data_IF_969058773267
#
_entry.id   IF_969058773267
#
_cell.length_a   1.000
_cell.length_b   1.000
_cell.length_c   1.000
_cell.angle_alpha   90.00
_cell.angle_beta   90.00
_cell.angle_gamma   90.00
#
_symmetry.space_group_name_H-M   'P 1'
#
loop_
_entity.id
_entity.type
_entity.pdbx_description
1 polymer ?
#
# COMPACT_ATOMS: atom_id res chain seq x y z
N UNK A 1 96.81 -9.88 -40.11
CA UNK A 1 96.55 -10.59 -39.22
C UNK A 1 95.37 -10.29 -38.94
N UNK A 2 94.48 -11.97 -38.58
CA UNK A 2 93.45 -12.04 -38.00
C UNK A 2 91.93 -11.30 -37.18
N UNK A 3 91.49 -11.14 -37.59
CA UNK A 3 90.27 -11.86 -36.47
C UNK A 3 88.64 -11.24 -36.63
N UNK A 4 87.43 -11.64 -36.92
CA UNK A 4 86.01 -11.35 -36.41
C UNK A 4 85.29 -10.15 -36.89
N UNK A 5 84.72 -10.33 -38.00
CA UNK A 5 82.93 -10.03 -38.11
C UNK A 5 81.98 -10.26 -37.12
N UNK A 6 80.96 -9.08 -36.85
CA UNK A 6 79.82 -9.40 -36.65
C UNK A 6 79.10 -8.95 -35.01
N UNK A 7 78.10 -8.11 -34.62
CA UNK A 7 76.75 -8.20 -35.30
C UNK A 7 76.11 -6.86 -35.21
N UNK A 8 74.89 -7.01 -35.75
CA UNK A 8 73.84 -5.38 -35.75
C UNK A 8 72.92 -5.49 -34.45
N UNK A 9 72.77 -4.68 -33.74
CA UNK A 9 71.25 -4.35 -33.26
C UNK A 9 70.69 -3.41 -33.38
N UNK A 10 68.95 -3.03 -34.16
CA UNK A 10 68.55 -2.23 -34.40
C UNK A 10 67.66 -1.66 -33.19
N UNK A 11 68.15 -0.56 -32.75
CA UNK A 11 67.11 -0.08 -32.00
C UNK A 11 66.02 1.52 -32.40
N UNK A 12 64.97 0.77 -32.71
CA UNK A 12 63.96 1.97 -32.91
C UNK A 12 63.69 2.63 -32.46
N UNK A 13 63.23 4.23 -32.57
CA UNK A 13 63.22 4.98 -31.70
C UNK A 13 61.67 5.48 -31.27
N UNK A 14 61.67 5.61 -29.68
CA UNK A 14 61.66 7.15 -29.57
C UNK A 14 60.01 7.73 -30.41
N UNK A 15 58.70 7.40 -29.57
CA UNK A 15 57.45 7.66 -29.89
C UNK A 15 56.43 7.84 -28.54
N UNK A 16 55.93 8.96 -28.10
CA UNK A 16 54.55 9.01 -27.27
C UNK A 16 55.05 9.06 -25.86
N UNK A 17 55.50 9.87 -24.58
CA UNK A 17 55.03 10.06 -23.07
C UNK A 17 54.87 11.58 -23.37
N UNK A 18 54.04 12.26 -23.84
CA UNK A 18 53.68 13.51 -23.05
C UNK A 18 52.55 14.09 -23.64
N UNK A 19 51.57 13.64 -23.23
CA UNK A 19 50.61 14.17 -22.99
C UNK A 19 48.87 13.34 -22.59
N UNK A 20 48.62 13.19 -21.29
CA UNK A 20 47.40 12.78 -20.27
C UNK A 20 48.23 13.19 -19.12
N UNK A 21 47.81 14.25 -18.34
CA UNK A 21 47.50 14.57 -17.08
C UNK A 21 46.24 15.94 -16.95
N UNK A 22 45.58 15.89 -17.94
CA UNK A 22 44.33 16.78 -17.26
C UNK A 22 43.09 15.97 -17.94
N UNK A 23 42.39 15.14 -16.60
CA UNK A 23 40.93 14.78 -16.38
C UNK A 23 40.81 13.98 -15.52
N UNK A 24 40.65 13.81 -13.80
CA UNK A 24 40.26 13.33 -13.40
C UNK A 24 39.90 14.04 -12.14
N UNK A 25 38.90 15.07 -12.38
CA UNK A 25 37.97 15.65 -11.29
C UNK A 25 36.66 15.89 -12.01
N UNK A 26 35.77 14.97 -12.04
CA UNK A 26 33.92 15.44 -12.01
C UNK A 26 33.65 13.67 -12.20
N UNK A 27 33.53 13.13 -10.95
CA UNK A 27 33.04 11.83 -10.77
C UNK A 27 31.94 12.00 -9.35
N UNK A 28 32.06 12.98 -8.69
CA UNK A 28 31.34 12.92 -7.51
C UNK A 28 30.31 14.01 -7.41
N UNK A 29 29.99 14.83 -8.85
CA UNK A 29 28.54 15.71 -8.73
C UNK A 29 27.59 14.85 -9.01
N UNK A 30 27.83 13.85 -9.98
CA UNK A 30 26.27 13.24 -10.82
C UNK A 30 25.23 12.87 -9.87
N UNK A 31 25.66 12.58 -8.40
CA UNK A 31 25.30 12.08 -7.37
C UNK A 31 24.07 12.69 -6.58
N UNK A 32 24.33 13.60 -6.67
CA UNK A 32 23.53 14.38 -5.59
C UNK A 32 22.11 15.80 -6.11
N UNK A 33 22.31 14.98 -7.25
CA UNK A 33 20.70 15.85 -7.95
C UNK A 33 19.77 15.00 -8.34
N UNK A 34 19.44 14.43 -7.33
CA UNK A 34 18.48 13.68 -7.11
C UNK A 34 16.56 14.43 -6.72
N UNK A 35 16.11 13.79 -7.52
CA UNK A 35 14.48 14.48 -7.69
C UNK A 35 13.63 13.89 -6.45
N UNK A 36 13.07 14.85 -6.18
CA UNK A 36 12.06 14.10 -5.22
C UNK A 36 10.75 15.13 -5.02
N UNK A 37 10.12 14.60 -3.81
CA UNK A 37 8.55 15.60 -3.66
C UNK A 37 8.09 15.99 -2.49
N UNK A 38 7.73 17.03 -1.86
CA UNK A 38 7.35 17.56 -0.88
C UNK A 38 6.03 16.58 -0.33
N UNK A 39 6.11 15.77 0.62
CA UNK A 39 5.08 14.99 1.23
C UNK A 39 4.09 16.03 2.10
N UNK A 40 4.35 16.81 3.33
CA UNK A 40 3.52 17.26 4.31
C UNK A 40 2.79 18.53 3.73
N UNK A 41 1.51 18.82 3.86
CA UNK A 41 1.25 19.48 2.76
C UNK A 41 1.15 21.21 3.16
N UNK A 42 2.42 21.35 4.29
CA UNK A 42 2.86 23.27 4.24
C UNK A 42 4.10 22.30 4.83
N UNK A 43 5.60 23.17 4.37
CA UNK A 43 6.79 22.62 4.66
C UNK A 43 7.83 24.32 4.66
N UNK A 44 7.85 24.55 5.82
CA UNK A 44 8.97 25.89 5.54
C UNK A 44 10.47 25.29 5.80
N UNK A 45 10.96 26.32 4.95
CA UNK A 45 12.40 26.07 4.69
C UNK A 45 13.23 26.49 5.58
N UNK A 46 14.58 26.26 5.98
CA UNK A 46 15.28 26.97 7.00
C UNK A 46 17.02 27.56 6.10
N UNK A 47 17.49 28.34 6.35
CA UNK A 47 18.52 29.02 6.26
C UNK A 47 20.05 28.16 6.28
N UNK A 48 19.71 27.29 7.44
CA UNK A 48 20.82 26.61 7.65
C UNK A 48 19.90 25.17 8.60
N UNK A 49 21.22 24.43 9.23
CA UNK A 49 20.47 23.45 9.45
C UNK A 49 20.27 23.39 11.38
N UNK A 50 21.29 24.65 11.55
CA UNK A 50 21.68 24.70 12.89
C UNK A 50 19.85 25.22 13.75
N UNK A 51 19.76 24.90 14.88
CA UNK A 51 18.32 24.81 15.94
C UNK A 51 17.65 26.76 15.88
N UNK A 52 19.42 27.71 15.59
CA UNK A 52 18.65 29.09 15.80
C UNK A 52 18.39 29.42 14.18
N UNK A 53 17.78 28.76 12.89
CA UNK A 53 17.76 28.64 11.79
C UNK A 53 16.66 29.46 11.32
N UNK A 54 16.91 31.02 10.53
CA UNK A 54 15.34 31.54 10.23
C UNK A 54 14.88 30.85 9.12
N UNK A 55 13.73 30.83 9.14
CA UNK A 55 12.93 30.35 7.96
C UNK A 55 13.08 31.32 6.82
N UNK A 56 13.13 31.22 5.78
CA UNK A 56 13.84 31.31 4.00
C UNK A 56 12.99 31.13 2.93
N UNK A 57 12.09 29.93 2.82
CA UNK A 57 10.82 29.95 1.63
C UNK A 57 9.94 29.08 2.60
N UNK A 58 9.38 28.66 1.89
CA UNK A 58 7.84 27.80 2.08
C UNK A 58 7.59 26.68 1.15
N UNK A 59 7.33 25.60 1.03
CA UNK A 59 6.98 24.45 -0.18
C UNK A 59 5.43 24.16 0.58
N UNK A 60 4.89 23.47 -0.59
CA UNK A 60 3.30 22.52 -0.61
C UNK A 60 3.90 21.19 -0.43
N UNK A 61 2.51 20.25 -0.38
CA UNK A 61 2.66 18.90 -0.56
C UNK A 61 2.77 18.72 -2.19
N UNK A 62 3.36 17.76 -2.83
CA UNK A 62 3.45 17.65 -4.16
C UNK A 62 4.38 18.61 -5.12
N UNK A 63 5.18 19.92 -4.19
CA UNK A 63 5.71 20.58 -5.18
C UNK A 63 7.41 19.10 -5.21
N UNK A 64 7.54 19.25 -6.66
CA UNK A 64 8.95 18.93 -7.24
C UNK A 64 9.91 19.78 -6.74
N UNK A 65 11.10 18.88 -6.04
CA UNK A 65 12.22 19.43 -5.64
C UNK A 65 13.65 18.65 -6.03
N UNK A 66 14.69 19.53 -6.59
CA UNK A 66 16.03 18.83 -6.23
C UNK A 66 16.74 19.04 -5.48
N UNK A 67 16.86 17.95 -4.57
CA UNK A 67 17.86 17.97 -3.27
C UNK A 67 19.51 18.58 -3.98
N UNK A 68 19.97 18.73 -3.54
CA UNK A 68 21.41 20.19 -3.90
C UNK A 68 22.87 19.45 -2.59
N UNK A 69 22.20 19.03 -1.77
CA UNK A 69 23.10 19.03 -0.42
C UNK A 69 22.88 18.13 0.47
N UNK A 70 23.30 17.22 1.54
CA UNK A 70 22.44 16.40 2.67
C UNK A 70 24.13 16.76 3.72
N UNK A 71 23.25 17.04 4.93
CA UNK A 71 24.20 17.56 6.49
C UNK A 71 23.35 16.67 6.95
N UNK A 72 23.86 16.43 8.21
CA UNK A 72 23.10 16.05 9.36
C UNK A 72 23.04 16.98 10.46
N UNK A 73 22.21 17.12 11.39
CA UNK A 73 22.16 18.35 12.31
C UNK A 73 23.27 17.98 13.67
N UNK A 74 23.00 18.57 14.54
CA UNK A 74 23.78 18.05 15.92
C UNK A 74 23.39 17.00 16.13
N UNK A 75 22.33 17.27 16.21
CA UNK A 75 21.31 15.74 17.02
C UNK A 75 21.27 14.48 16.00
N UNK A 76 22.20 14.45 14.84
CA UNK A 76 22.03 13.45 13.73
C UNK A 76 20.84 13.05 12.79
N UNK A 77 20.16 14.00 13.58
CA UNK A 77 18.84 14.33 12.08
C UNK A 77 19.13 14.86 11.20
N UNK A 78 18.78 14.26 10.14
CA UNK A 78 19.32 13.78 8.45
C UNK A 78 18.76 15.03 7.51
N UNK A 79 19.60 16.17 7.04
CA UNK A 79 18.48 17.15 6.53
C UNK A 79 19.14 17.35 5.35
N UNK A 80 18.15 17.99 3.98
CA UNK A 80 18.48 18.41 2.76
C UNK A 80 18.68 19.47 2.25
N UNK A 81 19.22 20.04 1.84
CA UNK A 81 18.89 21.45 0.41
C UNK A 81 18.33 20.60 -0.17
N UNK A 82 17.44 21.81 -0.42
CA UNK A 82 16.70 21.75 -1.83
C UNK A 82 16.45 23.03 -2.87
N UNK A 83 16.56 22.73 -4.06
CA UNK A 83 15.69 23.96 -4.99
C UNK A 83 14.81 23.32 -5.32
N UNK A 84 13.12 23.82 -4.67
CA UNK A 84 12.01 24.08 -5.45
C UNK A 84 11.49 24.80 -6.92
N UNK A 85 10.18 25.16 -6.81
CA UNK A 85 9.77 25.89 -7.51
C UNK A 85 9.99 27.36 -7.59
N UNK A 86 10.02 27.98 -8.47
CA UNK A 86 10.45 29.43 -8.50
C UNK A 86 11.68 29.40 -7.81
N UNK A 87 12.52 28.73 -7.98
CA UNK A 87 14.18 29.30 -7.53
C UNK A 87 14.00 28.98 -5.95
N UNK A 88 13.14 28.77 -4.96
CA UNK A 88 13.16 28.75 -3.56
C UNK A 88 13.92 27.67 -3.60
N UNK A 89 14.83 28.35 -2.42
CA UNK A 89 15.86 26.72 -1.83
C UNK A 89 16.21 26.80 -0.31
N UNK A 90 16.49 26.55 0.48
CA UNK A 90 16.87 26.49 1.74
C UNK A 90 16.73 24.98 2.28
N UNK A 91 17.19 24.82 3.41
CA UNK A 91 17.25 23.59 4.26
C UNK A 91 15.84 22.52 5.32
N UNK A 92 15.98 21.55 4.80
CA UNK A 92 14.74 20.87 5.64
C UNK A 92 15.26 19.56 5.97
N UNK A 93 14.59 18.76 6.96
CA UNK A 93 14.53 16.99 7.01
C UNK A 93 14.07 16.36 6.01
N UNK A 94 14.85 15.23 6.02
CA UNK A 94 15.20 14.58 4.70
C UNK A 94 13.46 13.72 4.49
N UNK A 95 13.14 13.32 6.10
CA UNK A 95 11.68 13.11 6.07
C UNK A 95 10.70 13.32 5.26
N UNK A 96 10.67 14.90 5.21
CA UNK A 96 9.63 15.64 4.38
C UNK A 96 9.77 15.41 2.55
N UNK A 97 10.88 14.57 2.31
CA UNK A 97 10.84 14.00 1.01
C UNK A 97 10.36 13.39 0.52
N UNK A 98 10.65 12.66 -0.60
CA UNK A 98 10.08 11.54 -1.24
C UNK A 98 10.47 11.48 -2.71
N UNK A 99 11.59 10.61 -2.71
CA UNK A 99 12.02 10.57 -3.92
C UNK A 99 10.72 9.93 -5.33
N UNK A 100 11.33 10.81 -6.73
CA UNK A 100 10.75 10.69 -7.83
C UNK A 100 10.47 8.93 -7.93
N UNK A 101 11.09 8.04 -8.35
CA UNK A 101 11.33 6.59 -8.44
C UNK A 101 10.21 6.11 -6.92
N UNK A 102 10.15 6.41 -5.92
CA UNK A 102 9.39 5.96 -5.03
C UNK A 102 7.51 6.17 -5.20
N UNK A 103 7.66 7.71 -5.25
CA UNK A 103 6.45 8.56 -6.54
C UNK A 103 5.77 7.65 -7.17
N UNK A 104 6.69 7.94 -8.25
CA UNK A 104 6.61 6.59 -9.60
C UNK A 104 6.14 5.02 -9.28
N UNK A 105 6.52 4.85 -8.22
CA UNK A 105 5.94 3.26 -8.53
C UNK A 105 4.76 3.33 -7.37
N UNK A 106 4.47 4.06 -6.47
CA UNK A 106 3.28 4.26 -5.95
C UNK A 106 1.90 4.69 -6.76
N UNK A 107 2.37 5.70 -7.93
CA UNK A 107 1.49 5.97 -8.97
C UNK A 107 1.18 4.87 -9.62
N UNK A 108 2.31 4.09 -9.98
CA UNK A 108 1.46 2.71 -11.00
C UNK A 108 0.93 1.53 -9.92
N UNK A 109 1.52 1.65 -8.72
CA UNK A 109 0.19 0.99 -7.65
C UNK A 109 -1.06 1.32 -8.05
N UNK A 110 -1.18 2.54 -7.57
CA UNK A 110 -2.75 3.17 -7.81
C UNK A 110 -3.37 3.12 -8.86
N UNK A 111 -2.48 3.16 -9.94
CA UNK A 111 -3.07 2.64 -11.41
C UNK A 111 -3.41 1.56 -11.59
N UNK A 112 -2.77 0.30 -10.94
CA UNK A 112 -3.02 -1.06 -11.71
C UNK A 112 -4.21 -1.40 -10.78
N UNK A 113 -4.99 -0.95 -9.43
CA UNK A 113 -5.65 -0.56 -8.38
C UNK A 113 -6.97 0.26 -8.78
N UNK A 114 -7.03 1.42 -9.49
CA UNK A 114 -7.87 2.06 -9.34
C UNK A 114 -9.53 1.63 -9.61
N UNK A 115 -9.63 0.63 -10.35
CA UNK A 115 -10.95 0.15 -11.08
C UNK A 115 -11.06 -0.60 -10.25
N UNK A 116 -10.15 -1.15 -9.16
CA UNK A 116 -11.27 -2.14 -8.04
C UNK A 116 -11.51 -1.53 -6.94
N UNK A 117 -12.87 -1.96 -6.16
CA UNK A 117 -13.72 -1.69 -5.75
C UNK A 117 -13.44 -1.71 -4.02
N UNK A 118 -13.63 -1.36 -3.32
CA UNK A 118 -12.93 -0.73 -1.96
C UNK A 118 -13.75 -2.02 -1.21
N UNK A 119 -12.73 -3.51 -0.60
CA UNK A 119 -13.17 -4.31 0.10
C UNK A 119 -14.09 -3.87 1.52
N UNK A 120 -12.84 -2.97 2.20
CA UNK A 120 -13.06 -2.50 3.76
C UNK A 120 -12.80 -0.89 3.62
N UNK A 121 -12.78 -0.33 4.69
CA UNK A 121 -12.25 0.84 5.10
C UNK A 121 -11.69 0.62 6.37
N UNK A 122 -10.31 1.09 6.66
CA UNK A 122 -9.38 0.73 7.70
C UNK A 122 -9.01 2.33 8.39
N UNK A 123 -8.33 1.71 9.67
CA UNK A 123 -7.77 3.06 9.93
C UNK A 123 -6.34 2.47 11.02
N UNK A 124 -5.22 3.27 10.60
CA UNK A 124 -4.19 3.02 11.44
C UNK A 124 -4.00 3.43 13.19
N UNK A 125 -3.88 1.76 13.74
CA UNK A 125 -3.95 1.98 15.31
C UNK A 125 -2.75 3.38 16.04
N UNK A 126 -1.59 3.15 15.03
CA UNK A 126 -0.18 3.79 15.43
C UNK A 126 0.48 4.66 14.01
N UNK A 127 1.60 5.35 14.28
CA UNK A 127 1.82 5.37 13.00
C UNK A 127 2.54 3.95 12.17
N UNK A 128 2.25 4.26 10.87
CA UNK A 128 2.78 3.01 10.18
C UNK A 128 3.59 3.41 8.70
N UNK A 129 4.31 2.06 8.43
CA UNK A 129 5.15 1.82 6.98
C UNK A 129 4.37 1.90 6.24
N UNK A 130 4.32 2.76 4.91
CA UNK A 130 3.56 2.30 3.77
C UNK A 130 4.86 1.93 2.79
N UNK A 131 4.59 0.78 2.51
CA UNK A 131 5.69 -0.02 1.57
C UNK A 131 5.19 0.08 -0.24
N UNK A 132 5.78 -0.18 -1.04
CA UNK A 132 5.49 -0.62 -2.23
C UNK A 132 5.36 -2.21 -2.84
N UNK A 133 6.13 -2.79 -1.58
CA UNK A 133 5.50 -4.34 -1.89
C UNK A 133 5.44 -4.72 -0.37
N UNK A 134 4.90 -5.87 -0.30
CA UNK A 134 3.99 -6.73 1.43
C UNK A 134 5.43 -7.48 1.91
N UNK A 135 6.37 -6.76 2.07
CA UNK A 135 7.64 -7.11 3.10
C UNK A 135 8.01 -6.17 4.49
N UNK A 136 8.46 -7.46 5.50
CA UNK A 136 9.19 -6.81 6.62
C UNK A 136 10.66 -6.42 6.64
N UNK A 137 11.20 -7.02 5.52
CA UNK A 137 12.44 -6.79 5.90
C UNK A 137 13.23 -5.86 5.16
N UNK A 138 12.95 -5.74 4.05
CA UNK A 138 13.77 -4.37 2.92
C UNK A 138 13.41 -3.55 3.74
N UNK A 139 13.77 -2.25 3.95
CA UNK A 139 13.66 -0.90 4.48
C UNK A 139 13.84 0.04 3.18
N UNK A 140 14.38 -0.23 2.07
CA UNK A 140 14.13 0.71 0.83
C UNK A 140 12.83 0.43 0.22
N UNK A 141 12.08 -0.61 0.66
CA UNK A 141 11.13 -0.52 0.18
C UNK A 141 9.95 0.63 1.04
N UNK A 142 10.36 1.09 2.11
CA UNK A 142 9.55 1.98 2.91
C UNK A 142 9.39 3.08 1.66
N UNK A 143 8.13 3.30 1.22
CA UNK A 143 7.77 4.73 0.79
C UNK A 143 7.85 5.90 1.78
N UNK A 144 7.17 5.57 3.16
CA UNK A 144 7.15 6.71 4.01
C UNK A 144 6.25 6.29 5.04
N UNK A 145 6.64 6.64 6.06
CA UNK A 145 5.52 6.72 7.33
C UNK A 145 4.22 7.51 7.78
N UNK A 146 3.08 6.97 7.65
CA UNK A 146 1.92 7.59 7.50
C UNK A 146 1.76 7.89 9.33
N UNK A 147 0.84 9.01 9.39
CA UNK A 147 0.79 9.18 10.98
C UNK A 147 -0.38 8.20 11.61
N UNK A 148 -0.36 8.15 12.51
CA UNK A 148 -1.53 7.25 13.65
C UNK A 148 -3.34 7.48 13.01
N UNK A 149 -4.29 7.08 12.90
CA UNK A 149 -5.42 7.47 12.24
C UNK A 149 -5.54 7.65 11.06
N UNK A 150 -4.17 7.55 9.93
CA UNK A 150 -4.85 7.41 9.02
C UNK A 150 -5.67 6.81 8.45
N UNK A 151 -6.70 6.88 7.67
CA UNK A 151 -7.57 6.28 6.85
C UNK A 151 -7.19 6.03 5.51
N UNK A 152 -7.98 4.67 5.56
CA UNK A 152 -7.40 3.85 3.95
C UNK A 152 -8.66 2.78 3.23
N UNK A 153 -8.71 3.30 2.28
CA UNK A 153 -9.03 1.88 1.17
C UNK A 153 -8.59 0.54 0.99
N UNK A 154 -9.10 -0.51 1.71
CA UNK A 154 -8.96 -1.81 1.15
C UNK A 154 -9.08 -2.35 0.01
N UNK A 155 -8.17 -2.53 -0.67
CA UNK A 155 -8.88 -3.79 -2.38
C UNK A 155 -8.62 -4.42 -2.40
N UNK A 156 -7.16 -4.97 -1.67
CA UNK A 156 -6.96 -6.26 -1.68
C UNK A 156 -6.05 -6.85 -0.37
N UNK A 157 -5.89 -8.13 -0.38
CA UNK A 157 -5.11 -8.53 0.47
C UNK A 157 -3.76 -9.66 0.17
N UNK A 158 -2.80 -9.26 0.46
CA UNK A 158 -1.61 -10.56 0.70
C UNK A 158 -0.95 -10.91 1.46
N UNK A 159 -0.57 -12.38 1.42
CA UNK A 159 -0.03 -12.99 2.50
C UNK A 159 1.23 -13.06 2.91
N UNK A 160 1.97 -12.81 3.32
CA UNK A 160 3.48 -13.29 3.39
C UNK A 160 4.01 -13.93 4.72
N UNK A 161 4.65 -15.09 4.46
CA UNK A 161 5.65 -15.86 5.41
C UNK A 161 5.90 -14.96 6.39
N UNK A 162 6.11 -15.14 7.54
CA UNK A 162 6.73 -14.00 8.74
C UNK A 162 8.28 -14.46 8.35
N UNK A 163 9.05 -13.66 8.41
CA UNK A 163 10.41 -14.02 8.68
C UNK A 163 10.47 -14.08 10.11
N UNK A 164 11.57 -15.76 10.52
CA UNK A 164 11.84 -16.09 11.06
C UNK A 164 12.85 -14.90 12.64
N UNK A 165 13.51 -14.35 12.19
CA UNK A 165 14.07 -12.96 12.75
C UNK A 165 13.50 -11.61 12.15
N UNK A 166 12.78 -10.90 12.79
CA UNK A 166 13.11 -9.53 12.61
C UNK A 166 13.23 -9.04 13.64
N UNK A 167 14.36 -8.13 13.71
CA UNK A 167 15.11 -7.13 13.88
C UNK A 167 14.17 -6.18 15.20
N UNK A 168 14.04 -6.30 16.60
CA UNK A 168 13.42 -5.41 17.39
C UNK A 168 12.15 -6.00 17.66
N UNK A 169 11.71 -7.47 17.37
CA UNK A 169 10.32 -7.55 18.21
C UNK A 169 11.30 -8.41 19.27
N UNK A 170 9.79 -8.25 20.68
CA UNK A 170 10.46 -9.09 21.98
C UNK A 170 10.04 -10.72 21.89
N UNK A 171 9.61 -10.94 20.48
CA UNK A 171 9.23 -12.36 20.25
C UNK A 171 10.40 -13.15 19.94
N UNK A 172 11.90 -13.18 21.14
CA UNK A 172 12.85 -14.21 20.91
C UNK A 172 12.44 -15.14 21.54
N UNK A 173 11.45 -14.94 22.57
CA UNK A 173 11.40 -16.30 23.68
C UNK A 173 10.32 -17.23 22.95
N UNK A 174 9.45 -16.59 21.69
CA UNK A 174 8.58 -17.61 21.57
C UNK A 174 8.77 -18.62 20.35
N UNK A 175 10.06 -17.49 19.49
CA UNK A 175 10.23 -18.92 18.21
C UNK A 175 10.46 -19.83 18.71
N UNK A 176 10.89 -20.45 19.85
CA UNK A 176 11.49 -21.95 20.52
C UNK A 176 10.69 -23.05 20.59
N UNK A 177 9.13 -22.62 20.55
CA UNK A 177 8.22 -23.50 21.30
C UNK A 177 7.37 -23.52 20.33
N UNK A 178 7.40 -23.16 18.73
CA UNK A 178 6.25 -23.76 17.52
C UNK A 178 7.19 -24.24 16.50
N UNK A 179 8.08 -25.41 16.89
CA UNK A 179 9.26 -26.23 15.56
C UNK A 179 8.09 -26.38 14.59
N UNK A 180 6.82 -25.80 13.45
CA UNK A 180 7.26 -26.48 13.09
C UNK A 180 5.55 -26.06 11.71
N UNK A 181 5.06 -24.93 12.76
CA UNK A 181 3.97 -23.83 11.81
C UNK A 181 4.87 -22.79 10.99
N UNK A 182 4.70 -22.33 9.87
CA UNK A 182 5.09 -21.37 9.40
C UNK A 182 4.04 -19.90 9.75
N UNK A 183 4.24 -18.95 10.80
CA UNK A 183 3.34 -17.79 10.76
C UNK A 183 3.09 -17.26 9.42
N UNK A 184 2.12 -16.54 8.83
CA UNK A 184 2.03 -15.48 7.57
C UNK A 184 1.84 -13.98 8.49
N UNK A 185 2.00 -13.32 7.58
CA UNK A 185 1.81 -11.59 8.13
C UNK A 185 0.55 -11.38 6.93
N UNK A 186 -0.26 -10.71 7.38
CA UNK A 186 -1.34 -10.24 6.31
C UNK A 186 -1.03 -8.98 6.00
N UNK A 187 -1.00 -8.65 5.02
CA UNK A 187 -0.56 -7.01 4.31
C UNK A 187 -1.79 -6.51 3.26
N UNK A 188 -2.21 -5.34 3.24
CA UNK A 188 -3.06 -4.85 3.07
C UNK A 188 -2.77 -3.80 1.34
N UNK A 189 -3.55 -3.99 0.47
CA UNK A 189 -3.19 -3.27 -0.48
C UNK A 189 -4.02 -1.81 -0.67
N UNK A 190 -3.91 -1.41 -0.81
CA UNK A 190 -4.75 0.29 0.22
C UNK A 190 -4.29 1.15 -1.46
N UNK A 191 -5.23 2.43 -1.26
CA UNK A 191 -5.54 3.25 -1.89
C UNK A 191 -5.61 4.43 -0.61
N UNK A 192 -4.54 5.73 -0.50
CA UNK A 192 -4.79 6.35 0.54
C UNK A 192 -5.45 8.31 -0.35
N UNK A 193 -6.41 8.10 0.25
CA UNK A 193 -7.33 9.40 -0.36
C UNK A 193 -6.52 10.56 -0.02
N UNK A 194 -6.10 10.74 0.81
CA UNK A 194 -5.66 12.20 1.37
C UNK A 194 -4.29 12.60 0.83
N UNK A 195 -4.16 11.31 0.50
CA UNK A 195 -1.88 11.16 0.33
C UNK A 195 -1.76 11.22 -1.53
N UNK A 196 -1.84 12.40 -2.13
CA UNK A 196 -1.73 13.06 -3.39
C UNK A 196 -0.18 12.48 -4.58
N UNK A 197 1.01 12.57 -3.58
CA UNK A 197 2.24 12.12 -3.26
C UNK A 197 2.18 10.43 -3.62
N UNK A 198 1.61 10.01 -2.56
CA UNK A 198 1.57 8.41 -2.45
C UNK A 198 0.68 7.99 -2.24
N UNK A 199 -0.35 7.74 -3.08
CA UNK A 199 -1.39 7.33 -3.26
C UNK A 199 -2.39 5.79 -2.79
N UNK A 200 -1.14 5.02 -3.60
CA UNK A 200 -1.05 3.61 -2.94
C UNK A 200 0.16 2.80 -2.58
N UNK A 201 -0.24 2.00 -1.53
CA UNK A 201 1.08 1.12 -1.55
C UNK A 201 0.26 -0.49 -0.78
N UNK A 202 1.17 -0.67 0.06
CA UNK A 202 0.99 -2.56 1.24
C UNK A 202 1.54 -1.32 2.63
N UNK A 203 0.41 -2.19 3.50
CA UNK A 203 0.35 -2.19 4.98
C UNK A 203 0.32 -3.03 5.53
N UNK A 204 0.83 -2.99 6.41
CA UNK A 204 0.99 -4.14 7.55
C UNK A 204 -0.33 -4.74 8.26
N UNK A 205 -1.26 -5.05 8.23
CA UNK A 205 -3.18 -5.76 8.47
C UNK A 205 -3.11 -5.63 9.97
N UNK A 206 -2.10 -6.30 10.52
CA UNK A 206 -2.23 -6.25 11.84
C UNK A 206 -1.77 -4.78 12.45
N UNK A 207 -1.58 -3.74 12.08
CA UNK A 207 -2.09 -2.45 12.70
C UNK A 207 -2.95 -1.96 12.53
N UNK A 208 -3.73 -2.36 11.58
CA UNK A 208 -4.96 -1.40 11.02
C UNK A 208 -6.07 -2.32 11.43
N UNK A 209 -7.30 -1.21 12.29
CA UNK A 209 -8.87 -1.52 12.75
C UNK A 209 -9.28 -1.44 11.12
N UNK A 210 -10.27 -2.05 11.06
CA UNK A 210 -11.95 -1.97 10.28
C UNK A 210 -12.73 -1.24 10.41
N UNK A 211 -12.88 -0.13 10.01
CA UNK A 211 -13.80 0.78 10.12
C UNK A 211 -15.59 0.12 9.99
N UNK A 212 -15.99 -0.68 10.22
CA UNK A 212 -16.73 -1.23 10.11
C UNK A 212 -18.21 -0.24 9.97
N UNK A 213 -19.30 -0.32 9.21
CA UNK A 213 -20.64 0.75 9.47
C UNK A 213 -21.14 0.26 10.89
N UNK A 214 -21.55 1.32 11.61
CA UNK A 214 -22.34 0.56 12.46
C UNK A 214 -23.45 0.07 12.69
N UNK A 215 -24.59 -0.18 11.34
CA UNK A 215 -25.40 -0.78 11.27
C UNK A 215 -25.35 -1.86 10.81
N UNK A 216 -23.89 -2.05 10.44
CA UNK A 216 -23.67 -3.70 10.15
C UNK A 216 -22.86 -4.82 11.10
N UNK A 217 -22.38 -4.03 11.89
CA UNK A 217 -21.39 -4.49 13.08
C UNK A 217 -22.61 -5.38 14.21
N UNK A 218 -23.48 -5.50 14.13
CA UNK A 218 -24.33 -6.10 15.20
C UNK A 218 -25.04 -7.64 14.25
N UNK A 219 -24.72 -7.54 13.26
CA UNK A 219 -25.51 -8.74 12.26
C UNK A 219 -24.46 -9.50 12.27
N UNK A 220 -22.87 -9.46 12.77
CA UNK A 220 -21.69 -10.79 12.25
C UNK A 220 -22.01 -11.90 12.99
N UNK A 221 -22.19 -12.97 11.90
CA UNK A 221 -22.51 -14.49 12.29
C UNK A 221 -21.78 -14.63 13.89
N UNK A 222 -22.74 -15.54 14.45
CA UNK A 222 -21.43 -16.27 15.77
C UNK A 222 -19.81 -16.63 15.32
N UNK A 223 -19.35 -16.62 16.47
CA UNK A 223 -17.67 -16.97 15.79
C UNK A 223 -17.29 -16.77 15.08
N UNK A 224 -17.16 -15.83 14.16
CA UNK A 224 -17.39 -14.99 12.84
C UNK A 224 -16.76 -13.29 13.52
N UNK A 225 -16.09 -12.76 12.63
CA UNK A 225 -15.50 -11.28 12.24
C UNK A 225 -15.51 -11.01 10.69
N UNK A 226 -16.17 -9.97 10.37
CA UNK A 226 -16.32 -9.26 9.33
C UNK A 226 -14.86 -8.80 8.34
N UNK A 227 -14.62 -9.28 7.63
CA UNK A 227 -13.19 -8.84 6.69
C UNK A 227 -13.65 -8.00 5.71
N UNK A 228 -14.93 -7.56 5.19
CA UNK A 228 -14.84 -6.80 3.88
C UNK A 228 -16.52 -6.53 4.15
N UNK A 229 -16.55 -5.31 3.30
CA UNK A 229 -18.46 -5.40 3.16
C UNK A 229 -18.02 -4.45 1.51
N UNK A 230 -19.13 -4.75 0.70
CA UNK A 230 -19.46 -3.59 -0.06
C UNK A 230 -21.26 -2.98 -0.25
N UNK A 231 -21.37 -2.00 -0.79
CA UNK A 231 -22.69 -1.54 -0.82
C UNK A 231 -23.52 -1.79 -1.71
N UNK A 232 -24.60 -2.42 -1.46
CA UNK A 232 -25.34 -2.98 -2.52
C UNK A 232 -26.15 -2.15 -3.69
N UNK A 233 -26.90 -0.88 -2.62
CA UNK A 233 -27.81 -0.30 -3.44
C UNK A 233 -28.35 0.86 -1.92
N UNK A 234 -29.03 1.32 -1.81
CA UNK A 234 -30.26 2.23 -0.79
C UNK A 234 -31.55 1.67 -1.22
N UNK A 235 -32.20 0.98 0.05
CA UNK A 235 -33.73 1.30 0.19
C UNK A 235 -34.16 2.66 0.23
N UNK A 236 -35.11 3.02 0.20
CA UNK A 236 -36.23 3.84 0.24
C UNK A 236 -37.39 3.36 0.49
N UNK A 237 -38.13 3.86 1.66
CA UNK A 237 -39.48 3.88 2.02
C UNK A 237 -40.37 5.39 1.77
N UNK A 238 -41.95 4.65 1.47
CA UNK A 238 -42.49 5.96 1.52
C UNK A 238 -42.82 7.26 2.48
N UNK A 239 -42.43 6.65 3.89
CA UNK A 239 -42.50 7.69 4.95
C UNK A 239 -41.18 8.64 4.60
N UNK A 240 -40.14 8.90 3.98
CA UNK A 240 -39.05 9.29 3.55
C UNK A 240 -37.34 8.35 4.04
N UNK A 241 -37.76 7.42 4.89
CA UNK A 241 -36.44 6.77 5.98
C UNK A 241 -35.66 5.94 4.59
N UNK A 242 -34.75 5.71 4.51
CA UNK A 242 -33.48 4.96 3.75
C UNK A 242 -32.76 4.24 4.74
N UNK A 243 -32.16 3.36 4.39
CA UNK A 243 -31.37 2.30 4.74
C UNK A 243 -30.39 1.82 3.03
N UNK A 244 -29.38 1.30 3.94
CA UNK A 244 -28.33 0.73 2.78
C UNK A 244 -28.34 -0.54 3.31
N UNK A 245 -28.38 -1.97 1.83
CA UNK A 245 -28.10 -2.55 1.67
C UNK A 245 -26.23 -3.23 1.66
N UNK A 246 -26.41 -4.31 2.44
CA UNK A 246 -24.43 -4.73 2.36
C UNK A 246 -24.51 -5.42 1.90
N UNK A 247 -23.85 -6.58 1.10
CA UNK A 247 -22.70 -7.40 1.09
C UNK A 247 -21.42 -7.37 2.44
N UNK A 248 -21.83 -8.61 3.25
CA UNK A 248 -20.75 -8.71 4.15
C UNK A 248 -20.11 -10.17 3.78
N UNK A 249 -18.69 -9.91 3.77
CA UNK A 249 -17.36 -11.05 4.11
C UNK A 249 -17.04 -11.21 5.45
N UNK A 250 -17.28 -12.05 5.79
CA UNK A 250 -16.83 -13.14 6.72
C UNK A 250 -16.26 -14.15 6.89
N UNK A 251 -15.41 -13.93 8.32
CA UNK A 251 -14.57 -15.21 8.25
C UNK A 251 -14.07 -15.81 9.72
N UNK A 252 -13.93 -16.84 9.44
CA UNK A 252 -14.37 -17.57 11.32
C UNK A 252 -13.02 -16.80 12.03
N UNK A 253 -13.04 -17.10 13.53
CA UNK A 253 -12.36 -16.57 14.52
C UNK A 253 -11.60 -17.73 14.89
N UNK A 254 -11.47 -18.76 14.47
CA UNK A 254 -10.80 -20.30 15.01
C UNK A 254 -11.02 -20.94 14.12
N UNK A 255 -9.84 -21.88 13.91
CA UNK A 255 -10.01 -22.99 12.87
C UNK A 255 -9.91 -22.47 11.22
N UNK A 256 -8.82 -21.31 11.01
CA UNK A 256 -9.31 -20.40 9.88
C UNK A 256 -8.08 -21.22 8.57
N UNK A 257 -8.90 -21.08 7.31
CA UNK A 257 -7.74 -21.23 6.70
C UNK A 257 -7.36 -20.40 6.23
N UNK A 258 -5.89 -20.21 6.26
CA UNK A 258 -5.06 -19.00 6.29
C UNK A 258 -4.57 -18.54 4.35
N UNK A 259 -5.41 -19.23 3.61
CA UNK A 259 -5.28 -19.07 2.25
C UNK A 259 -6.65 -18.22 1.92
N UNK A 260 -7.65 -18.34 2.81
CA UNK A 260 -8.68 -17.43 2.53
C UNK A 260 -9.15 -15.54 2.96
N UNK A 261 -9.41 -14.96 2.42
CA UNK A 261 -10.07 -13.48 3.05
C UNK A 261 -11.06 -13.55 4.13
N UNK A 262 -11.78 -14.64 3.22
CA UNK A 262 -13.17 -14.77 3.89
C UNK A 262 -13.47 -16.25 3.59
N UNK A 263 -14.52 -16.47 4.41
CA UNK A 263 -15.17 -18.08 4.04
C UNK A 263 -16.58 -18.13 4.27
N UNK A 264 -17.17 -16.85 4.05
CA UNK A 264 -18.72 -16.95 4.13
C UNK A 264 -19.07 -15.37 3.18
N UNK A 265 -20.17 -15.65 2.37
CA UNK A 265 -20.70 -14.18 2.31
C UNK A 265 -22.17 -13.93 2.33
N UNK A 266 -22.38 -12.98 2.94
CA UNK A 266 -23.90 -12.79 3.90
C UNK A 266 -24.59 -11.61 3.38
N UNK A 267 -25.53 -11.21 2.54
CA UNK A 267 -26.90 -10.44 2.26
C UNK A 267 -27.42 -9.79 3.55
N UNK A 268 -27.27 -8.49 3.78
CA UNK A 268 -27.85 -7.55 5.04
C UNK A 268 -28.83 -7.17 4.34
N UNK A 269 -30.35 -6.72 3.76
CA UNK A 269 -31.48 -6.09 3.25
C UNK A 269 -31.96 -5.17 4.33
N UNK A 270 -32.01 -4.44 4.43
CA UNK A 270 -32.69 -3.29 5.19
C UNK A 270 -34.40 -2.99 4.58
N UNK A 271 -35.17 -3.23 5.61
CA UNK A 271 -36.20 -3.03 5.26
C UNK A 271 -36.95 -1.53 5.54
N UNK A 272 -37.56 -0.61 4.64
CA UNK A 272 -37.57 0.60 5.12
C UNK A 272 -39.21 0.60 5.83
N UNK A 273 -39.93 -0.40 5.82
CA UNK A 273 -41.12 -0.43 6.38
C UNK A 273 -41.19 -0.93 7.70
N UNK A 274 -40.41 -2.09 8.08
CA UNK A 274 -40.57 -2.01 9.55
C UNK A 274 -38.78 -1.63 10.04
N UNK A 275 -38.26 -0.91 9.59
CA UNK A 275 -36.84 -0.41 9.85
C UNK A 275 -35.55 -1.31 10.46
N UNK A 276 -35.69 -2.50 9.53
CA UNK A 276 -34.92 -3.46 10.45
C UNK A 276 -34.50 -4.10 9.37
N UNK A 277 -32.99 -4.94 9.28
CA UNK A 277 -32.62 -5.59 8.35
C UNK A 277 -32.65 -7.07 8.88
N UNK A 278 -32.87 -7.65 7.13
CA UNK A 278 -33.02 -9.38 7.24
C UNK A 278 -31.55 -9.99 6.55
N UNK A 279 -31.23 -11.02 6.55
CA UNK A 279 -30.28 -11.82 6.01
C UNK A 279 -31.08 -12.56 4.98
N UNK A 280 -31.45 -12.09 3.67
CA UNK A 280 -31.98 -13.13 2.51
C UNK A 280 -31.06 -14.00 2.12
N UNK A 281 -29.91 -13.77 2.10
CA UNK A 281 -28.70 -14.57 1.22
C UNK A 281 -27.47 -15.04 2.36
N UNK A 282 -27.28 -15.78 2.25
CA UNK A 282 -25.98 -16.30 2.81
C UNK A 282 -25.61 -17.37 2.63
N UNK A 283 -24.30 -17.94 2.13
CA UNK A 283 -23.32 -19.16 1.31
C UNK A 283 -22.05 -19.09 2.20
N UNK A 284 -21.66 -20.08 2.66
CA UNK A 284 -20.37 -20.24 2.34
C UNK A 284 -19.24 -20.99 1.88
N UNK A 285 -18.01 -19.88 1.57
CA UNK A 285 -17.25 -19.87 0.22
C UNK A 285 -15.93 -19.18 0.75
N UNK A 286 -14.79 -20.05 0.16
CA UNK A 286 -13.49 -19.92 0.89
C UNK A 286 -13.24 -19.25 0.17
N UNK A 287 -12.91 -17.55 -0.49
CA UNK A 287 -12.85 -16.48 -1.03
C UNK A 287 -11.84 -15.65 -0.67
N UNK A 288 -11.13 -15.04 -1.85
CA UNK A 288 -10.31 -14.04 -2.07
C UNK A 288 -10.82 -12.67 -2.37
N UNK A 289 -10.25 -11.39 -1.68
CA UNK A 289 -10.31 -10.21 -2.72
C UNK A 289 -9.80 -10.28 -4.01
N UNK A 290 -10.12 -8.98 -4.89
CA UNK A 290 -11.77 -8.65 -4.70
C UNK A 290 -12.98 -9.58 -5.11
N UNK A 291 -14.37 -9.13 -4.22
CA UNK A 291 -15.40 -9.37 -4.92
C UNK A 291 -15.48 -8.29 -5.71
N UNK A 292 -16.21 -8.22 -6.87
CA UNK A 292 -16.79 -7.23 -8.12
C UNK A 292 -18.18 -6.99 -7.42
N UNK A 293 -19.09 -6.04 -7.22
CA UNK A 293 -20.29 -5.72 -7.38
C UNK A 293 -20.68 -4.50 -8.35
N UNK A 294 -21.63 -5.20 -9.41
CA UNK A 294 -22.22 -4.37 -10.43
C UNK A 294 -23.55 -3.78 -10.37
N UNK A 295 -23.84 -3.04 -10.33
CA UNK A 295 -25.72 -2.79 -10.29
C UNK A 295 -26.03 -1.76 -11.48
N UNK A 296 -27.23 -2.33 -11.74
CA UNK A 296 -27.87 -1.09 -13.07
C UNK A 296 -29.45 -0.90 -12.18
N UNK A 297 -29.57 -0.50 -12.21
CA UNK A 297 -30.86 0.12 -10.81
C UNK A 297 -31.26 -0.85 -9.87
N UNK A 298 -32.40 -1.52 -10.17
CA UNK A 298 -32.41 -2.59 -8.83
C UNK A 298 -31.69 -4.23 -9.38
N UNK A 299 -31.07 -4.16 -10.53
CA UNK A 299 -30.54 -5.54 -10.68
C UNK A 299 -28.70 -5.41 -10.57
N UNK A 300 -28.13 -6.32 -10.48
CA UNK A 300 -26.96 -6.88 -10.79
C UNK A 300 -26.33 -8.25 -10.79
N UNK A 301 -25.28 -7.94 -11.01
CA UNK A 301 -24.05 -9.40 -10.41
C UNK A 301 -22.90 -9.20 -9.65
N UNK A 302 -22.48 -9.79 -9.13
CA UNK A 302 -21.10 -10.30 -8.00
C UNK A 302 -20.59 -11.37 -8.42
N UNK A 303 -19.13 -11.13 -8.66
CA UNK A 303 -18.30 -12.07 -9.15
C UNK A 303 -17.26 -12.02 -7.34
N UNK A 304 -16.74 -13.54 -6.84
CA UNK A 304 -15.72 -13.55 -6.40
C UNK A 304 -14.53 -14.23 -6.64
N UNK A 305 -13.92 -14.75 -6.44
CA UNK A 305 -12.57 -15.43 -6.79
C UNK A 305 -12.83 -16.50 -5.22
N UNK A 306 -13.39 -17.79 -5.90
CA UNK A 306 -13.61 -18.90 -4.85
C UNK A 306 -12.11 -19.62 -5.03
N UNK A 307 -11.76 -20.89 -3.90
CA UNK A 307 -10.97 -21.34 -3.45
C UNK A 307 -11.35 -22.62 -3.58
N UNK A 308 -11.25 -23.70 -4.91
CA UNK A 308 -11.98 -24.96 -4.99
C UNK A 308 -10.86 -25.92 -3.96
N UNK A 309 -11.20 -27.11 -3.81
CA UNK A 309 -10.74 -28.39 -3.13
C UNK A 309 -9.64 -28.60 -3.33
N UNK A 310 -8.77 -28.12 -4.71
CA UNK A 310 -7.52 -28.29 -5.20
C UNK A 310 -6.88 -27.35 -4.92
N UNK A 311 -7.12 -25.97 -4.43
CA UNK A 311 -6.49 -25.00 -3.90
C UNK A 311 -6.31 -23.92 -5.33
N UNK A 312 -7.11 -24.30 -6.25
CA UNK A 312 -7.26 -23.40 -7.53
C UNK A 312 -8.34 -22.28 -7.56
N UNK A 313 -7.93 -20.87 -7.53
CA UNK A 313 -8.93 -19.99 -7.83
C UNK A 313 -9.69 -19.99 -8.83
N UNK A 314 -10.63 -20.68 -8.38
CA UNK A 314 -12.63 -20.39 -9.63
C UNK A 314 -12.98 -19.09 -9.74
N UNK A 315 -13.63 -18.33 -10.61
CA UNK A 315 -14.77 -17.26 -10.41
C UNK A 315 -15.83 -17.81 -10.05
N UNK A 316 -16.63 -17.07 -9.56
CA UNK A 316 -17.73 -17.55 -9.02
C UNK A 316 -18.76 -16.17 -9.81
N UNK A 317 -19.94 -16.34 -10.22
CA UNK A 317 -20.82 -15.01 -10.79
C UNK A 317 -21.97 -15.45 -10.23
N UNK A 318 -22.88 -14.32 -9.26
CA UNK A 318 -23.78 -14.44 -8.73
C UNK A 318 -24.64 -13.34 -9.59
N UNK A 319 -25.86 -13.68 -9.64
CA UNK A 319 -26.99 -12.52 -9.95
C UNK A 319 -27.91 -11.60 -8.35
N UNK A 320 -28.09 -10.51 -8.75
CA UNK A 320 -28.77 -9.79 -7.39
C UNK A 320 -29.42 -8.81 -8.09
N UNK A 321 -30.47 -9.53 -7.23
CA UNK A 321 -32.14 -8.38 -7.91
C UNK A 321 -32.68 -7.25 -6.20
N UNK A 322 -32.66 -6.30 -6.33
CA UNK A 322 -33.24 -5.33 -5.35
C UNK A 322 -34.69 -5.46 -5.70
N UNK A 323 -35.91 -6.27 -4.84
CA UNK A 323 -37.27 -6.46 -5.21
C UNK A 323 -38.07 -5.07 -3.90
N UNK A 324 -39.23 -5.06 -4.60
CA UNK A 324 -40.24 -4.09 -3.52
C UNK A 324 -39.94 -4.39 -2.35
N UNK A 325 -40.33 -3.30 -1.34
CA UNK A 325 -40.14 -3.40 0.02
C UNK A 325 -38.80 -3.96 0.54
N UNK A 326 -37.98 -3.59 -0.40
CA UNK A 326 -35.85 -3.86 0.88
C UNK A 326 -35.87 -5.06 0.39
N UNK A 327 -36.18 -6.00 0.06
CA UNK A 327 -36.14 -7.23 -0.40
C UNK A 327 -35.13 -7.40 -1.24
N UNK A 328 -34.33 -8.74 -0.98
CA UNK A 328 -33.26 -8.74 -2.20
C UNK A 328 -33.47 -10.42 -2.33
N UNK A 329 -33.28 -10.76 -3.66
CA UNK A 329 -32.85 -11.83 -4.11
C UNK A 329 -31.86 -12.06 -4.63
N UNK A 330 -31.09 -13.23 -4.59
CA UNK A 330 -29.76 -13.89 -4.75
C UNK A 330 -30.04 -14.87 -5.94
N UNK A 331 -29.36 -14.98 -7.17
CA UNK A 331 -29.49 -16.55 -7.80
C UNK A 331 -27.82 -16.63 -7.80
N UNK A 332 -28.03 -18.33 -7.49
CA UNK A 332 -26.58 -18.87 -7.74
C UNK A 332 -25.91 -19.07 -8.81
N UNK A 333 -24.68 -19.37 -8.95
CA UNK A 333 -23.72 -19.90 -10.44
C UNK A 333 -24.39 -21.29 -10.91
N UNK A 334 -24.88 -21.09 -12.23
CA UNK A 334 -25.31 -22.39 -13.17
C UNK A 334 -26.87 -22.69 -12.55
N UNK A 335 -27.68 -21.83 -11.67
CA UNK A 335 -29.35 -22.12 -11.53
C UNK A 335 -29.71 -20.80 -12.51
N UNK A 336 -29.94 -21.17 -13.90
CA UNK A 336 -31.23 -20.58 -14.59
C UNK A 336 -32.18 -20.60 -14.59
#
# INVERSE_FOLDING_TARGET
>A
MTCSKTTKEVCIGLILIFFAVIATACSKESTLRESAYVVPEKLKLRSSVAQAARAVGELKSGDPVTITAMEDSEDGTPWVKVKGPDGVTGWAEQRYFVKDEIVSESRKIADKIKDIQTQAVGKSKAPLKLRLTPDRVNEENVASTLPSGTMMDIVARDRKPKPAAVPGSESETEAAASAGEVKYDDWYLVRLRDFTVLPAGWIYGGSVGLEIPPEVVYFVSNGRRISGWLKIGTAHGDDGTSGEHYMILERKIFGVDEQMDFDRIKILAYDPSTRNYSTPFREDVSGKFPVRLEMQGTSGKFELNAIDKNNQSVRQSYFIQMLENGKIKVDKPGKK
#
